data_IF_062829317367
#
_entry.id   IF_062829317367
#
_cell.length_a   1.000
_cell.length_b   1.000
_cell.length_c   1.000
_cell.angle_alpha   90.00
_cell.angle_beta   90.00
_cell.angle_gamma   90.00
#
_symmetry.space_group_name_H-M   'P 1'
#
loop_
_entity.id
_entity.type
_entity.pdbx_description
1 polymer ?
#
# COMPACT_ATOMS: atom_id res chain seq x y z
N UNK A 1 -55.71 15.15 29.73
CA UNK A 1 -57.27 13.94 29.59
C UNK A 1 -56.64 13.10 27.94
N UNK A 2 -55.89 12.09 28.37
CA UNK A 2 -56.32 11.31 27.10
C UNK A 2 -57.19 10.82 27.28
N UNK A 3 -57.73 10.94 25.33
CA UNK A 3 -59.23 10.57 25.00
C UNK A 3 -58.68 9.04 24.82
N UNK A 4 -59.65 8.79 25.80
CA UNK A 4 -59.59 6.84 26.14
C UNK A 4 -60.44 6.03 24.87
N UNK A 5 -61.09 6.82 24.05
CA UNK A 5 -61.27 6.16 22.99
C UNK A 5 -60.86 6.01 21.36
N UNK A 6 -59.47 6.72 21.51
CA UNK A 6 -58.63 7.40 20.27
C UNK A 6 -57.11 6.79 20.86
N UNK A 7 -57.13 5.85 21.96
CA UNK A 7 -55.08 5.55 22.56
C UNK A 7 -54.63 6.13 22.14
N UNK A 8 -54.79 7.71 22.16
CA UNK A 8 -53.61 8.44 21.85
C UNK A 8 -53.82 10.13 22.50
N UNK A 9 -52.75 10.50 23.27
CA UNK A 9 -52.41 11.08 24.20
C UNK A 9 -52.56 13.23 22.89
N UNK A 10 -53.57 13.87 23.39
CA UNK A 10 -53.42 14.96 22.14
C UNK A 10 -52.66 16.22 22.39
N UNK A 11 -51.86 16.01 23.86
CA UNK A 11 -50.68 16.80 24.14
C UNK A 11 -49.32 16.12 24.19
N UNK A 12 -48.17 16.83 24.38
CA UNK A 12 -47.14 16.47 24.59
C UNK A 12 -46.57 15.62 26.00
N UNK A 13 -46.19 14.67 26.06
CA UNK A 13 -45.71 13.87 27.03
C UNK A 13 -44.97 15.11 28.33
N UNK A 14 -45.41 13.96 29.15
CA UNK A 14 -44.30 14.82 30.36
C UNK A 14 -42.58 14.77 30.29
N UNK A 15 -41.79 15.46 30.13
CA UNK A 15 -40.37 15.17 30.12
C UNK A 15 -39.68 14.04 30.83
N UNK A 16 -39.33 12.52 29.96
CA UNK A 16 -38.93 11.55 30.74
C UNK A 16 -39.61 10.59 29.95
N UNK A 17 -41.19 10.72 29.86
CA UNK A 17 -41.69 9.26 29.02
C UNK A 17 -42.28 9.65 27.99
N UNK A 18 -42.70 8.55 26.53
CA UNK A 18 -42.96 8.29 25.64
C UNK A 18 -43.74 7.03 25.39
N UNK A 19 -44.45 6.91 24.19
CA UNK A 19 -45.46 6.71 23.36
C UNK A 19 -46.31 6.99 23.59
N UNK A 20 -47.98 6.27 22.60
CA UNK A 20 -49.28 7.05 22.20
C UNK A 20 -49.77 7.47 23.51
N UNK A 21 -49.78 6.94 24.95
CA UNK A 21 -49.95 7.28 26.06
C UNK A 21 -49.25 7.46 27.24
N UNK A 22 -47.82 7.97 26.80
CA UNK A 22 -47.30 8.21 27.58
C UNK A 22 -46.46 7.43 29.21
N UNK A 23 -46.70 5.94 28.49
CA UNK A 23 -46.74 5.00 29.64
C UNK A 23 -45.46 4.31 29.90
N UNK A 24 -44.15 4.78 28.65
CA UNK A 24 -43.08 4.03 28.76
C UNK A 24 -42.11 5.45 29.05
N UNK A 25 -40.98 4.50 29.98
CA UNK A 25 -40.27 5.59 30.44
C UNK A 25 -39.09 6.05 28.98
N UNK A 26 -38.48 7.12 28.79
CA UNK A 26 -37.29 7.44 28.55
C UNK A 26 -35.91 6.77 28.96
N UNK A 27 -35.03 6.00 27.98
CA UNK A 27 -33.77 5.79 28.27
C UNK A 27 -33.19 6.86 29.30
N UNK A 28 -32.55 6.11 30.46
CA UNK A 28 -31.73 7.21 31.37
C UNK A 28 -30.53 7.48 30.80
N UNK A 29 -30.06 6.47 29.76
CA UNK A 29 -28.74 7.32 28.60
C UNK A 29 -28.94 8.48 27.80
N UNK A 30 -30.43 9.06 27.77
CA UNK A 30 -30.18 10.10 27.12
C UNK A 30 -30.19 11.57 27.60
N UNK A 31 -29.97 12.36 27.08
CA UNK A 31 -29.26 13.56 27.68
C UNK A 31 -30.63 14.13 28.15
N UNK A 32 -31.01 14.75 29.07
CA UNK A 32 -31.79 14.95 30.37
C UNK A 32 -33.19 14.12 30.38
N UNK A 33 -32.90 13.01 29.95
CA UNK A 33 -34.23 11.88 30.19
C UNK A 33 -35.15 12.41 29.03
N UNK A 34 -34.53 13.25 28.19
CA UNK A 34 -34.94 14.05 26.64
C UNK A 34 -35.15 12.59 25.39
N UNK A 35 -36.31 12.33 25.32
CA UNK A 35 -36.72 10.88 23.97
C UNK A 35 -37.81 12.03 23.15
N UNK A 36 -37.74 11.31 21.92
CA UNK A 36 -38.99 11.42 21.05
C UNK A 36 -40.06 10.79 21.53
N UNK A 37 -41.30 11.43 21.61
CA UNK A 37 -42.37 11.12 21.79
C UNK A 37 -42.84 9.80 21.14
N UNK A 38 -42.58 9.48 20.09
CA UNK A 38 -43.22 8.27 19.28
C UNK A 38 -42.35 6.86 19.48
N UNK A 39 -40.85 7.29 19.65
CA UNK A 39 -40.06 6.20 18.61
C UNK A 39 -39.12 5.91 20.41
N UNK A 40 -39.47 7.07 21.36
CA UNK A 40 -38.85 6.26 22.48
C UNK A 40 -36.89 7.15 22.13
N UNK A 41 -36.42 7.61 21.60
CA UNK A 41 -35.18 7.50 20.82
C UNK A 41 -34.83 8.82 21.12
N UNK A 42 -33.59 9.11 22.07
CA UNK A 42 -33.07 10.10 22.36
C UNK A 42 -32.82 11.15 21.12
N UNK A 43 -33.30 12.37 21.87
CA UNK A 43 -33.24 13.85 21.05
C UNK A 43 -31.66 14.08 20.62
N UNK A 44 -31.08 14.09 22.07
CA UNK A 44 -29.33 14.19 22.15
C UNK A 44 -28.93 13.15 22.96
N UNK A 45 -27.73 13.17 22.96
CA UNK A 45 -26.70 12.18 23.52
C UNK A 45 -25.96 13.20 24.02
N UNK A 46 -25.38 12.28 25.42
CA UNK A 46 -24.70 12.81 25.80
C UNK A 46 -23.39 12.90 25.54
N UNK A 47 -22.05 14.02 25.38
CA UNK A 47 -20.63 13.64 24.87
C UNK A 47 -20.35 12.32 25.24
N UNK A 48 -19.33 11.78 23.67
CA UNK A 48 -18.80 10.90 23.74
C UNK A 48 -20.02 9.06 23.40
N UNK A 49 -21.24 9.47 23.10
CA UNK A 49 -22.20 8.73 23.51
C UNK A 49 -22.96 8.56 21.72
N UNK A 50 -23.50 7.81 21.47
CA UNK A 50 -24.22 7.63 19.81
C UNK A 50 -25.35 6.75 19.97
N UNK A 51 -26.10 6.62 19.07
CA UNK A 51 -27.12 5.29 18.85
C UNK A 51 -28.39 5.79 19.41
N UNK A 52 -29.47 5.35 18.89
CA UNK A 52 -30.92 5.38 19.08
C UNK A 52 -30.99 5.98 20.61
N UNK A 53 -30.24 5.09 21.74
CA UNK A 53 -30.88 5.07 22.88
C UNK A 53 -29.36 5.64 23.68
N UNK A 54 -28.15 6.44 22.84
CA UNK A 54 -26.61 6.67 23.75
C UNK A 54 -25.85 5.60 24.18
N UNK A 55 -26.15 4.46 23.80
CA UNK A 55 -25.81 3.44 24.74
C UNK A 55 -23.85 2.39 23.80
N UNK A 56 -24.05 3.36 22.83
CA UNK A 56 -22.47 3.04 22.19
C UNK A 56 -21.52 4.37 22.46
N UNK A 57 -20.48 3.65 22.51
CA UNK A 57 -19.38 4.64 23.08
C UNK A 57 -18.52 5.45 21.38
N UNK A 58 -18.77 6.61 21.11
CA UNK A 58 -17.56 6.94 20.13
C UNK A 58 -16.26 6.55 20.44
N UNK A 59 -15.54 6.55 19.47
CA UNK A 59 -14.08 5.96 19.34
C UNK A 59 -13.32 7.04 20.02
N UNK A 60 -12.57 6.59 20.63
CA UNK A 60 -11.55 7.55 21.60
C UNK A 60 -10.36 7.98 20.65
N UNK A 61 -10.14 8.05 19.50
CA UNK A 61 -9.77 8.39 18.02
C UNK A 61 -10.30 9.35 17.68
N UNK A 62 -11.42 9.92 18.22
CA UNK A 62 -12.26 10.78 17.69
C UNK A 62 -11.64 12.26 18.56
N UNK A 63 -11.19 13.24 17.51
CA UNK A 63 -10.94 14.21 17.87
C UNK A 63 -11.78 15.31 19.04
N UNK A 64 -11.64 15.14 20.46
CA UNK A 64 -12.57 15.14 21.68
C UNK A 64 -13.41 14.29 22.19
N UNK A 65 -13.47 13.05 21.55
CA UNK A 65 -14.29 12.02 21.90
C UNK A 65 -15.59 12.17 21.42
N UNK A 66 -15.52 12.75 20.41
CA UNK A 66 -17.31 12.95 20.26
C UNK A 66 -17.58 12.65 18.60
N UNK A 67 -18.95 12.10 18.66
CA UNK A 67 -19.17 11.71 17.68
C UNK A 67 -20.43 11.83 17.21
N UNK A 68 -21.17 11.54 15.80
CA UNK A 68 -22.49 11.74 15.49
C UNK A 68 -23.15 10.77 15.86
N UNK A 69 -24.43 11.11 16.55
CA UNK A 69 -25.51 10.43 17.13
C UNK A 69 -26.17 9.53 15.95
N UNK A 70 -25.99 9.59 15.27
CA UNK A 70 -26.41 8.17 14.06
C UNK A 70 -25.62 7.04 13.32
N UNK A 71 -24.62 7.87 13.11
CA UNK A 71 -23.75 6.81 12.09
C UNK A 71 -22.54 6.89 13.10
N UNK A 72 -21.60 7.51 14.27
CA UNK A 72 -20.43 7.29 14.79
C UNK A 72 -19.22 8.17 14.01
N UNK A 73 -19.83 9.12 13.64
CA UNK A 73 -18.57 9.69 12.42
C UNK A 73 -18.15 11.18 13.19
N UNK A 74 -16.62 11.08 13.47
CA UNK A 74 -15.98 12.03 13.99
C UNK A 74 -16.92 13.28 13.42
N UNK A 75 -17.11 14.16 14.20
CA UNK A 75 -17.70 15.58 13.58
C UNK A 75 -16.39 16.42 13.55
N UNK A 76 -15.20 16.21 14.60
CA UNK A 76 -14.46 17.35 14.23
C UNK A 76 -13.03 16.39 13.76
N UNK A 77 -13.27 15.43 12.99
CA UNK A 77 -12.11 14.68 12.61
C UNK A 77 -11.54 13.75 13.53
N UNK A 78 -9.69 13.11 13.57
CA UNK A 78 -9.11 12.07 13.80
C UNK A 78 -8.16 12.61 14.51
N UNK A 79 -7.87 12.02 15.58
CA UNK A 79 -6.32 12.42 16.47
C UNK A 79 -5.53 12.13 14.77
N UNK A 80 -4.10 12.57 15.52
CA UNK A 80 -2.55 12.14 14.82
C UNK A 80 -2.50 10.99 14.84
N UNK A 81 -1.98 10.49 13.70
CA UNK A 81 -1.87 9.06 12.90
C UNK A 81 -3.09 8.37 12.91
N UNK A 82 -4.52 8.70 12.28
CA UNK A 82 -5.63 7.96 12.44
C UNK A 82 -6.73 8.87 11.28
N UNK A 83 -7.46 7.67 10.72
CA UNK A 83 -8.05 8.08 9.44
C UNK A 83 -9.02 6.78 9.41
N UNK A 84 -9.91 7.74 8.35
CA UNK A 84 -11.69 7.10 8.25
C UNK A 84 -12.41 8.20 8.79
N UNK A 85 -13.73 7.37 8.13
CA UNK A 85 -14.84 8.61 9.06
C UNK A 85 -15.33 7.98 10.77
N UNK A 86 -14.88 7.37 11.15
CA UNK A 86 -14.93 6.62 12.73
C UNK A 86 -13.27 6.51 12.98
N UNK A 87 -12.34 7.30 12.74
CA UNK A 87 -10.91 6.87 13.22
C UNK A 87 -10.54 5.73 13.35
N UNK A 88 -11.23 4.14 12.75
CA UNK A 88 -10.87 3.16 12.86
C UNK A 88 -9.22 2.71 12.28
N UNK A 89 -8.76 3.39 11.32
CA UNK A 89 -7.86 3.02 10.75
C UNK A 89 -6.84 3.71 11.42
N UNK A 90 -5.31 3.26 11.15
CA UNK A 90 -4.30 4.27 11.72
C UNK A 90 -3.15 4.49 10.23
N UNK A 91 -2.63 5.65 10.11
CA UNK A 91 -1.93 5.85 9.13
C UNK A 91 -1.07 5.59 9.02
N UNK A 92 -0.32 5.40 7.78
CA UNK A 92 1.07 4.69 7.63
C UNK A 92 1.99 4.99 8.76
N UNK A 93 2.97 4.35 9.75
CA UNK A 93 4.11 4.81 10.16
C UNK A 93 5.29 5.23 9.07
N UNK A 94 5.09 5.73 7.91
CA UNK A 94 6.31 5.95 6.82
C UNK A 94 5.15 7.39 6.46
N UNK A 95 4.13 7.98 6.55
CA UNK A 95 3.79 9.27 6.33
C UNK A 95 4.56 10.29 7.53
N UNK A 96 5.39 11.52 6.69
CA UNK A 96 6.13 12.52 7.68
C UNK A 96 4.83 12.65 8.55
N UNK A 97 5.64 13.45 9.33
CA UNK A 97 4.56 13.60 11.06
C UNK A 97 3.59 12.27 11.13
N UNK A 98 3.32 11.48 11.00
CA UNK A 98 2.06 10.87 10.78
C UNK A 98 0.86 11.53 10.67
N UNK A 99 1.36 12.26 9.90
CA UNK A 99 0.38 13.24 9.33
C UNK A 99 -0.65 12.47 7.72
N UNK A 100 -2.20 11.95 8.08
CA UNK A 100 -2.45 11.59 7.01
C UNK A 100 -4.25 12.26 6.33
N UNK A 101 -4.81 12.61 5.52
CA UNK A 101 -6.15 13.54 5.54
C UNK A 101 -7.38 11.94 5.88
N UNK A 102 -8.28 12.87 6.16
CA UNK A 102 -9.33 12.08 7.38
C UNK A 102 -9.97 10.96 6.49
N UNK A 103 -10.22 11.29 5.65
CA UNK A 103 -10.99 10.12 4.95
C UNK A 103 -10.30 9.00 4.12
N UNK A 104 -9.15 9.39 3.23
CA UNK A 104 -8.98 8.59 2.60
C UNK A 104 -7.34 8.07 3.14
N UNK A 105 -6.97 8.34 3.93
CA UNK A 105 -5.51 7.93 4.64
C UNK A 105 -4.40 8.77 3.81
N UNK A 106 -4.40 9.38 2.75
CA UNK A 106 -3.54 9.61 2.08
C UNK A 106 -2.45 10.96 2.78
N UNK A 107 -1.44 10.70 2.92
CA UNK A 107 -0.10 11.17 3.63
C UNK A 107 0.22 13.05 2.87
N UNK A 108 -0.66 13.75 3.41
CA UNK A 108 -0.49 15.30 2.78
C UNK A 108 0.93 15.68 2.34
N UNK A 109 1.48 15.02 3.60
CA UNK A 109 3.08 15.98 3.74
C UNK A 109 4.32 15.11 2.60
N UNK A 110 3.70 13.65 2.43
CA UNK A 110 4.67 13.09 1.59
C UNK A 110 5.40 11.78 2.36
N UNK A 111 5.97 11.01 1.97
CA UNK A 111 6.32 10.21 2.52
C UNK A 111 7.69 10.36 3.23
N UNK A 112 8.45 9.66 4.06
CA UNK A 112 9.78 9.43 4.48
C UNK A 112 10.72 8.28 3.36
N UNK A 113 12.14 9.17 4.02
CA UNK A 113 13.02 8.63 2.84
C UNK A 113 12.92 6.93 2.48
N UNK A 114 12.82 6.50 1.56
CA UNK A 114 12.67 4.77 1.14
C UNK A 114 11.04 4.48 0.86
N UNK A 115 10.01 4.91 1.05
CA UNK A 115 8.91 5.17 0.95
C UNK A 115 8.34 5.47 0.10
N UNK A 116 7.47 5.24 -0.88
CA UNK A 116 6.19 5.71 -2.16
C UNK A 116 4.98 5.26 -1.93
N UNK A 117 3.90 6.03 -2.67
CA UNK A 117 2.19 5.91 -3.03
C UNK A 117 2.08 6.64 -2.29
N UNK A 118 0.61 6.99 -2.34
CA UNK A 118 -0.45 7.51 -1.87
C UNK A 118 -0.62 7.54 -0.17
N UNK A 119 -0.39 6.57 0.52
CA UNK A 119 -0.18 6.40 1.87
C UNK A 119 0.45 5.65 2.08
N UNK A 120 2.02 5.73 1.52
CA UNK A 120 3.54 5.59 1.60
C UNK A 120 3.36 3.89 2.01
N UNK A 121 3.16 2.94 2.00
CA UNK A 121 2.99 1.49 2.04
C UNK A 121 3.38 0.55 1.43
N UNK A 122 4.13 1.53 0.09
CA UNK A 122 5.58 0.83 -0.93
C UNK A 122 6.77 1.14 -0.51
N UNK A 123 7.93 0.17 -0.07
CA UNK A 123 9.10 0.54 -0.12
C UNK A 123 9.61 1.03 -1.52
N UNK A 124 10.24 2.13 -1.72
CA UNK A 124 11.45 2.35 -2.58
C UNK A 124 12.30 0.84 -2.82
N UNK A 125 11.78 -0.17 -3.04
CA UNK A 125 13.20 -0.60 -3.60
C UNK A 125 13.69 -0.22 -4.62
N UNK A 126 14.96 -0.35 -3.99
CA UNK A 126 15.94 -0.08 -5.07
C UNK A 126 15.70 -1.14 -6.50
N UNK A 127 14.87 -1.30 -7.04
CA UNK A 127 14.78 -1.59 -8.44
C UNK A 127 15.72 -0.83 -9.75
N UNK A 128 17.00 -0.88 -8.87
CA UNK A 128 18.24 0.23 -9.84
C UNK A 128 19.46 0.51 -9.10
N UNK A 129 19.29 -0.07 -7.75
CA UNK A 129 20.50 -0.53 -7.31
C UNK A 129 20.81 -1.70 -7.06
N UNK A 130 20.53 -2.97 -7.82
CA UNK A 130 21.32 -3.93 -7.64
C UNK A 130 22.51 -3.73 -8.05
N UNK A 131 23.08 -3.83 -7.44
CA UNK A 131 25.03 -3.60 -7.98
C UNK A 131 24.88 -5.40 -7.67
N UNK A 132 24.00 -5.83 -8.76
CA UNK A 132 24.99 -6.82 -9.62
C UNK A 132 26.22 -6.39 -10.22
N UNK A 133 27.32 -7.01 -8.85
CA UNK A 133 29.06 -7.18 -9.90
C UNK A 133 28.17 -8.08 -11.55
N UNK A 134 28.05 -7.39 -12.55
CA UNK A 134 27.60 -7.58 -13.41
C UNK A 134 28.96 -8.31 -13.89
N UNK A 135 30.11 -8.91 -13.27
CA UNK A 135 31.33 -10.02 -13.68
C UNK A 135 31.09 -11.12 -13.57
N UNK A 136 30.22 -11.51 -12.48
CA UNK A 136 29.54 -12.78 -12.59
C UNK A 136 28.89 -13.73 -13.72
N UNK A 137 28.18 -12.66 -14.25
CA UNK A 137 27.57 -13.46 -16.12
C UNK A 137 28.20 -14.01 -16.78
N UNK A 138 29.18 -12.85 -16.77
CA UNK A 138 30.75 -12.56 -18.00
C UNK A 138 30.95 -13.62 -17.48
N UNK A 139 31.50 -13.60 -16.23
CA UNK A 139 32.97 -14.78 -16.38
C UNK A 139 32.75 -16.19 -16.21
N UNK A 140 31.12 -16.41 -15.81
CA UNK A 140 30.40 -18.12 -16.13
C UNK A 140 30.39 -17.64 -17.54
N UNK A 141 29.95 -17.08 -18.79
CA UNK A 141 29.60 -17.36 -20.04
C UNK A 141 31.33 -17.34 -20.53
N UNK A 142 32.30 -16.67 -20.13
CA UNK A 142 33.04 -17.26 -20.62
C UNK A 142 33.92 -18.53 -20.09
N UNK A 143 33.85 -18.82 -19.03
CA UNK A 143 34.34 -20.10 -18.14
C UNK A 143 32.97 -20.83 -19.29
N UNK A 144 32.18 -21.56 -19.50
CA UNK A 144 31.14 -22.00 -20.22
C UNK A 144 31.84 -22.04 -21.56
N UNK A 145 32.02 -21.01 -22.43
CA UNK A 145 32.83 -20.81 -23.82
C UNK A 145 33.82 -20.94 -23.72
N UNK A 146 35.19 -21.01 -22.84
CA UNK A 146 36.63 -22.07 -22.45
C UNK A 146 35.94 -23.47 -22.06
N UNK A 147 35.62 -23.54 -21.54
CA UNK A 147 35.05 -24.85 -21.09
C UNK A 147 34.60 -26.34 -22.55
N UNK A 148 33.63 -25.25 -23.20
CA UNK A 148 33.23 -25.83 -24.43
C UNK A 148 34.41 -25.99 -25.46
N UNK A 149 35.36 -25.18 -25.55
CA UNK A 149 36.63 -25.03 -26.80
C UNK A 149 37.90 -25.84 -25.98
N UNK A 150 37.56 -26.42 -24.77
CA UNK A 150 38.82 -26.63 -23.68
C UNK A 150 38.55 -28.43 -23.72
N UNK A 151 37.03 -29.07 -23.56
CA UNK A 151 36.57 -30.06 -23.07
C UNK A 151 35.79 -30.30 -24.40
N UNK A 152 36.05 -29.84 -25.44
CA UNK A 152 35.20 -30.60 -26.91
C UNK A 152 36.28 -31.55 -27.54
N UNK A 153 37.47 -31.74 -27.04
CA UNK A 153 38.07 -32.63 -27.45
C UNK A 153 38.13 -34.32 -26.19
N UNK A 154 37.40 -33.76 -24.80
CA UNK A 154 37.37 -34.95 -23.90
C UNK A 154 36.20 -35.49 -23.84
N UNK A 155 35.39 -35.09 -24.90
CA UNK A 155 33.90 -35.68 -24.83
C UNK A 155 33.78 -36.96 -25.76
N UNK A 156 34.96 -37.54 -26.26
CA UNK A 156 34.66 -38.49 -27.47
C UNK A 156 33.56 -38.47 -28.45
N UNK A 157 33.76 -37.28 -29.02
CA UNK A 157 32.88 -36.99 -29.93
C UNK A 157 34.04 -36.84 -31.78
N UNK A 158 34.35 -38.30 -31.84
CA UNK A 158 35.38 -38.60 -33.01
C UNK A 158 33.62 -38.81 -33.85
N UNK A 159 33.76 -37.86 -34.94
CA UNK A 159 32.57 -38.18 -36.14
C UNK A 159 33.99 -37.93 -36.84
N UNK A 160 33.60 -38.95 -37.43
CA UNK A 160 34.73 -39.90 -38.84
C UNK A 160 34.28 -39.14 -40.04
N UNK A 161 33.57 -38.11 -39.90
CA UNK A 161 33.58 -37.33 -41.30
C UNK A 161 33.30 -36.06 -40.85
N UNK A 162 33.59 -34.65 -41.80
CA UNK A 162 33.69 -33.74 -41.57
C UNK A 162 32.14 -33.22 -41.38
N UNK A 163 31.23 -32.49 -40.62
CA UNK A 163 30.41 -32.15 -40.57
C UNK A 163 30.59 -30.54 -41.81
N UNK A 164 29.97 -30.96 -42.41
CA UNK A 164 29.96 -29.80 -44.03
C UNK A 164 28.62 -28.54 -44.43
N UNK A 165 27.50 -29.08 -43.47
CA UNK A 165 26.79 -27.99 -43.44
C UNK A 165 25.53 -28.74 -42.34
N UNK A 166 24.82 -27.51 -41.86
CA UNK A 166 23.96 -26.80 -40.80
C UNK A 166 22.74 -26.37 -41.80
N UNK A 167 21.69 -26.43 -41.23
CA UNK A 167 19.98 -26.04 -42.22
C UNK A 167 20.39 -24.73 -42.26
N UNK A 168 21.15 -23.64 -41.35
CA UNK A 168 21.41 -22.33 -41.40
C UNK A 168 22.72 -21.60 -41.32
N UNK A 169 23.17 -22.13 -43.12
CA UNK A 169 24.57 -21.63 -43.01
C UNK A 169 24.39 -20.15 -43.61
N UNK A 170 24.64 -19.11 -42.90
CA UNK A 170 24.52 -17.84 -43.27
C UNK A 170 26.19 -17.21 -44.25
N UNK A 171 26.91 -18.01 -43.35
CA UNK A 171 28.61 -17.65 -43.62
C UNK A 171 29.31 -19.27 -43.58
N UNK A 172 30.49 -19.21 -44.61
CA UNK A 172 30.98 -20.41 -44.58
C UNK A 172 32.15 -20.22 -43.25
N UNK A 173 32.15 -21.40 -43.05
CA UNK A 173 33.16 -22.34 -41.46
C UNK A 173 33.04 -21.75 -40.50
N UNK A 174 31.58 -21.63 -40.13
CA UNK A 174 30.90 -20.48 -39.05
C UNK A 174 32.20 -20.47 -37.47
N UNK A 175 32.78 -21.76 -36.70
CA UNK A 175 33.66 -22.05 -35.53
C UNK A 175 34.73 -21.32 -36.18
N UNK A 176 35.58 -20.71 -37.77
CA UNK A 176 36.57 -19.85 -37.59
C UNK A 176 36.31 -18.95 -37.44
N UNK A 177 35.29 -17.83 -38.32
CA UNK A 177 34.96 -16.81 -38.19
C UNK A 177 34.97 -16.63 -36.35
N UNK A 178 33.86 -17.54 -35.90
CA UNK A 178 33.72 -17.65 -34.34
C UNK A 178 35.23 -16.95 -33.67
N UNK A 179 35.65 -17.71 -33.37
CA UNK A 179 36.76 -17.63 -33.03
C UNK A 179 37.86 -16.09 -33.15
N UNK A 180 38.00 -16.05 -34.83
CA UNK A 180 38.56 -14.70 -35.12
C UNK A 180 38.07 -13.77 -34.36
N UNK A 181 36.87 -13.47 -34.32
CA UNK A 181 36.04 -12.28 -33.87
C UNK A 181 35.93 -12.06 -32.37
N UNK A 182 35.87 -13.42 -31.53
CA UNK A 182 36.43 -13.42 -30.19
C UNK A 182 37.87 -12.51 -29.50
N UNK A 183 38.90 -13.50 -30.91
CA UNK A 183 40.32 -12.98 -30.64
C UNK A 183 40.20 -11.17 -30.97
N UNK A 184 39.33 -10.68 -31.97
CA UNK A 184 39.53 -9.31 -32.55
C UNK A 184 38.67 -8.58 -31.20
N UNK A 185 37.19 -9.44 -30.79
CA UNK A 185 37.32 -8.30 -29.67
C UNK A 185 37.59 -8.58 -28.04
N UNK A 186 38.26 -9.32 -27.80
CA UNK A 186 39.71 -8.95 -27.02
C UNK A 186 40.73 -8.50 -26.72
N UNK A 187 40.88 -8.10 -28.21
CA UNK A 187 42.20 -7.40 -28.53
C UNK A 187 41.66 -5.73 -28.01
N UNK A 188 40.02 -5.04 -28.46
CA UNK A 188 39.69 -4.07 -28.54
C UNK A 188 39.01 -3.85 -27.55
N UNK A 189 39.05 -4.54 -26.08
CA UNK A 189 38.59 -4.41 -24.90
C UNK A 189 39.48 -3.64 -24.01
N UNK A 190 40.58 -3.53 -24.56
CA UNK A 190 41.98 -2.71 -23.66
C UNK A 190 41.99 -1.35 -24.29
N UNK A 191 41.34 -1.04 -25.29
CA UNK A 191 41.43 -0.13 -26.18
C UNK A 191 40.64 0.38 -25.78
N UNK A 192 39.37 0.18 -25.46
CA UNK A 192 38.02 0.98 -25.29
C UNK A 192 37.96 1.25 -23.68
N UNK A 193 38.91 0.11 -22.25
CA UNK A 193 39.37 0.83 -21.03
C UNK A 193 40.15 1.84 -21.32
N UNK A 194 40.84 2.26 -22.06
CA UNK A 194 42.08 3.25 -22.33
C UNK A 194 41.42 4.71 -22.61
N UNK A 195 40.42 4.00 -23.64
CA UNK A 195 40.11 5.85 -23.87
C UNK A 195 38.75 5.89 -22.82
N UNK A 196 37.94 5.13 -22.37
CA UNK A 196 37.30 5.29 -20.85
C UNK A 196 38.01 5.89 -19.65
N UNK A 197 38.85 5.32 -19.52
CA UNK A 197 39.85 6.28 -18.10
C UNK A 197 40.40 7.54 -18.95
N UNK A 198 40.59 7.79 -20.12
CA UNK A 198 41.06 8.93 -20.71
C UNK A 198 39.88 10.02 -20.73
N UNK A 199 38.51 9.82 -21.21
CA UNK A 199 37.20 10.61 -20.51
C UNK A 199 37.05 10.84 -19.29
N UNK A 200 37.04 9.97 -18.42
CA UNK A 200 37.01 10.71 -17.10
C UNK A 200 37.85 11.15 -15.85
N UNK A 201 38.97 11.68 -16.87
CA UNK A 201 40.23 11.92 -16.27
C UNK A 201 40.26 13.82 -16.62
N UNK A 202 38.95 14.19 -17.22
CA UNK A 202 38.73 15.52 -17.49
C UNK A 202 37.64 16.13 -17.37
N UNK A 203 36.85 15.51 -16.12
CA UNK A 203 35.83 16.60 -15.38
C UNK A 203 36.30 16.46 -13.54
#
# INVERSE_FOLDING_TARGET
MCDKNDRKCTYECIPGYWGDLCDLTCPLTCFELNCNISTGHCLKCPLGVWGAVCDRVCLTSCYGGDCDKENSTCTHGCLAGKFGDTCEHNCSSWCVEQTCEQHSGHCTDGCVQGWFGEQCDRPLLHHGCYSSNHQLPLVLNTIIVVVFETTGDYFGILMDNKVTHFPFNLIDNPMYWGSTIIFGGTALVPFTTEIYNKSNKMV
#
